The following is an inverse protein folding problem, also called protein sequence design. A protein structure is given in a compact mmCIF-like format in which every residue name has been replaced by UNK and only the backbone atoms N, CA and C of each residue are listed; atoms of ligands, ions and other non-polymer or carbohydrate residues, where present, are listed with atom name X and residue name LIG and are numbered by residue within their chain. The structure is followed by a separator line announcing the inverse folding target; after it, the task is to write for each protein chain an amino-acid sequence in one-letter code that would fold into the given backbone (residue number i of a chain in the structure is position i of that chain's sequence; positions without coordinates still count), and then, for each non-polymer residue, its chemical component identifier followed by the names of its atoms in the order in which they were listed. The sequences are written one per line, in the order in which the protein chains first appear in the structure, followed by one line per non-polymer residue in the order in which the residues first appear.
data_IF_315955520938
#
_entry.id   IF_315955520938
#
_cell.length_a   1.000
_cell.length_b   1.000
_cell.length_c   1.000
_cell.angle_alpha   90.00
_cell.angle_beta   90.00
_cell.angle_gamma   90.00
#
_symmetry.space_group_name_H-M   'P 1'
#
loop_
_entity.id
_entity.type
_entity.pdbx_description
1 polymer ?
#
# COMPACT_ATOMS: atom_id res chain seq x y z
N UNK A 1 23.39 -18.13 -19.10
CA UNK A 1 23.21 -18.89 -18.28
C UNK A 1 21.73 -18.41 -17.88
N UNK A 2 20.42 -18.54 -17.61
CA UNK A 2 19.34 -17.81 -16.94
C UNK A 2 19.26 -18.80 -15.65
N UNK A 3 19.88 -18.69 -14.91
CA UNK A 3 19.25 -19.67 -13.99
C UNK A 3 17.85 -19.35 -13.39
N UNK A 4 17.12 -19.96 -13.29
CA UNK A 4 15.75 -20.53 -12.90
C UNK A 4 16.13 -20.08 -11.46
N UNK A 5 15.88 -19.53 -10.20
CA UNK A 5 16.13 -19.91 -8.97
C UNK A 5 14.58 -19.87 -8.48
N UNK A 6 14.62 -21.03 -7.94
CA UNK A 6 13.09 -21.17 -7.01
C UNK A 6 12.24 -20.79 -6.15
N UNK A 7 13.76 -19.90 -5.51
CA UNK A 7 13.70 -19.34 -4.08
C UNK A 7 13.16 -17.47 -4.86
N UNK A 8 13.38 -17.22 -5.83
CA UNK A 8 13.06 -16.44 -6.31
C UNK A 8 11.30 -16.60 -7.35
N UNK A 9 10.73 -17.51 -6.87
CA UNK A 9 9.37 -17.98 -7.38
C UNK A 9 8.35 -17.73 -6.35
N UNK A 10 9.14 -18.23 -5.01
CA UNK A 10 8.41 -18.63 -3.47
C UNK A 10 8.73 -17.13 -3.03
N UNK A 11 7.36 -16.32 -2.55
CA UNK A 11 7.57 -14.90 -1.72
C UNK A 11 8.12 -14.94 -0.83
N UNK A 12 8.86 -14.35 -0.15
CA UNK A 12 8.86 -14.23 1.49
C UNK A 12 7.81 -14.54 2.29
N UNK A 13 8.18 -15.32 3.34
CA UNK A 13 6.98 -15.77 4.22
C UNK A 13 6.53 -14.41 5.01
N UNK A 14 5.34 -14.38 5.47
CA UNK A 14 4.98 -13.19 6.10
C UNK A 14 5.22 -13.03 7.46
N UNK A 15 6.21 -11.91 8.16
CA UNK A 15 6.53 -11.35 9.64
C UNK A 15 5.45 -11.11 10.62
N UNK A 16 5.44 -10.98 11.41
CA UNK A 16 4.54 -10.31 12.28
C UNK A 16 5.44 -9.32 12.71
N UNK A 17 4.67 -7.94 12.69
CA UNK A 17 5.14 -7.11 13.34
C UNK A 17 4.66 -6.16 13.97
N UNK A 18 3.34 -6.18 14.38
CA UNK A 18 2.52 -5.84 15.66
C UNK A 18 1.60 -6.62 15.88
N UNK A 19 0.92 -6.52 16.93
CA UNK A 19 -0.80 -7.71 17.02
C UNK A 19 -1.72 -7.13 15.60
N UNK A 20 -2.16 -8.06 15.23
CA UNK A 20 -2.83 -7.70 14.16
C UNK A 20 -2.32 -7.40 12.63
N UNK A 21 -0.93 -7.35 12.97
CA UNK A 21 -0.49 -6.65 11.43
C UNK A 21 0.88 -7.49 11.37
N UNK A 22 1.22 -7.73 9.73
CA UNK A 22 2.05 -8.68 9.39
C UNK A 22 2.30 -8.23 8.23
N UNK A 23 4.05 -7.96 7.52
CA UNK A 23 4.69 -7.53 6.45
C UNK A 23 5.23 -8.83 5.77
N UNK A 24 5.56 -8.77 4.60
CA UNK A 24 6.29 -9.80 3.88
C UNK A 24 6.86 -9.24 2.87
N UNK A 25 6.80 -7.89 2.32
CA UNK A 25 7.80 -7.25 1.64
C UNK A 25 7.81 -5.50 2.38
N UNK A 26 9.40 -5.00 2.34
CA UNK A 26 9.97 -3.76 2.99
C UNK A 26 8.53 -2.81 2.26
N UNK A 27 8.72 -2.09 4.01
CA UNK A 27 7.53 -0.62 3.68
C UNK A 27 6.22 -1.22 3.08
N UNK A 28 6.19 -2.81 3.10
CA UNK A 28 4.14 -3.17 2.97
C UNK A 28 3.80 -3.80 4.14
N UNK A 29 2.65 -3.11 4.67
CA UNK A 29 2.31 -3.43 5.76
C UNK A 29 0.50 -3.79 5.47
N UNK A 30 -0.11 -5.45 6.32
CA UNK A 30 -1.02 -5.76 5.56
C UNK A 30 -1.62 -6.47 7.28
N UNK A 31 -3.14 -5.95 7.36
CA UNK A 31 -3.86 -6.56 8.35
C UNK A 31 -3.78 -8.05 8.24
N UNK A 32 -3.60 -8.91 9.19
CA UNK A 32 -3.55 -10.29 9.70
C UNK A 32 -4.52 -10.90 8.07
N UNK A 33 -4.19 -11.58 7.61
CA UNK A 33 -5.13 -11.96 6.57
C UNK A 33 -6.52 -13.05 7.10
N UNK A 34 -6.62 -13.65 8.38
CA UNK A 34 -7.05 -14.13 9.23
C UNK A 34 -8.32 -13.70 10.06
N UNK A 35 -7.51 -12.20 10.43
CA UNK A 35 -8.76 -11.25 10.87
C UNK A 35 -10.05 -10.55 9.70
N UNK A 36 -9.62 -11.13 8.55
CA UNK A 36 -10.73 -10.04 7.11
C UNK A 36 -11.05 -10.66 6.49
N UNK A 37 -12.04 -11.77 7.20
CA UNK A 37 -12.90 -12.87 6.69
C UNK A 37 -14.24 -12.65 6.16
N UNK A 38 -14.98 -12.35 7.56
CA UNK A 38 -16.58 -12.11 7.70
C UNK A 38 -16.90 -10.88 7.00
N UNK A 39 -15.93 -9.39 7.43
CA UNK A 39 -16.58 -8.33 7.11
C UNK A 39 -16.01 -7.26 5.67
N UNK A 40 -15.15 -7.72 5.77
CA UNK A 40 -13.94 -7.31 4.47
C UNK A 40 -12.88 -8.10 3.70
N UNK A 41 -13.86 -8.76 2.63
CA UNK A 41 -12.84 -10.28 2.78
C UNK A 41 -11.65 -9.64 1.40
N UNK A 42 -10.51 -9.87 1.79
CA UNK A 42 -9.25 -9.76 1.16
C UNK A 42 -9.53 -10.66 -0.26
N UNK A 43 -8.80 -9.89 -1.47
CA UNK A 43 -8.59 -10.77 -2.80
C UNK A 43 -7.82 -11.38 -2.78
N UNK A 44 -7.67 -12.40 -3.17
CA UNK A 44 -6.44 -13.90 -3.64
C UNK A 44 -6.08 -13.35 -4.46
N UNK A 45 -4.81 -12.73 -4.83
CA UNK A 45 -3.76 -12.24 -5.64
C UNK A 45 -2.33 -12.99 -4.97
N UNK A 46 -1.93 -13.42 -6.41
CA UNK A 46 -0.56 -13.76 -6.13
C UNK A 46 0.42 -12.94 -5.72
N UNK A 47 1.37 -13.14 -4.31
CA UNK A 47 2.30 -12.27 -3.89
C UNK A 47 2.88 -11.46 -4.72
N UNK A 48 3.53 -12.09 -5.80
CA UNK A 48 4.52 -11.36 -6.68
C UNK A 48 4.02 -10.53 -7.47
N UNK A 49 2.28 -10.40 -8.15
CA UNK A 49 1.64 -9.80 -8.75
C UNK A 49 1.31 -8.53 -7.61
N UNK A 50 0.93 -9.14 -6.39
CA UNK A 50 0.95 -8.00 -5.30
C UNK A 50 2.01 -6.76 -5.35
N UNK A 51 3.18 -7.28 -4.94
CA UNK A 51 4.51 -6.67 -5.18
C UNK A 51 4.61 -5.71 -6.34
N UNK A 52 4.35 -6.41 -7.33
CA UNK A 52 4.20 -5.59 -9.15
C UNK A 52 3.36 -4.10 -8.69
N UNK A 53 2.04 -4.68 -7.93
CA UNK A 53 1.29 -3.49 -7.92
C UNK A 53 1.37 -2.45 -6.68
N UNK A 54 2.54 -2.70 -5.66
CA UNK A 54 2.90 -2.14 -4.49
C UNK A 54 4.10 -1.10 -5.32
N UNK A 55 4.59 -1.88 -6.21
CA UNK A 55 6.12 -1.11 -6.66
C UNK A 55 6.07 -0.14 -7.35
N UNK A 56 4.76 -0.45 -8.68
CA UNK A 56 4.15 0.81 -9.46
C UNK A 56 3.13 1.71 -8.96
N UNK A 57 2.77 1.58 -7.43
CA UNK A 57 1.74 2.75 -6.88
C UNK A 57 1.85 3.89 -7.09
N UNK A 58 3.32 4.11 -7.06
CA UNK A 58 3.50 5.37 -7.04
C UNK A 58 3.67 6.49 -8.90
N UNK A 59 3.91 5.52 -9.70
CA UNK A 59 3.46 5.68 -10.84
C UNK A 59 2.41 6.41 -11.38
N UNK A 60 1.65 5.20 -10.92
CA UNK A 60 0.34 5.15 -11.07
C UNK A 60 -0.39 6.03 -10.55
N UNK A 61 -0.11 6.72 -9.18
CA UNK A 61 -0.67 7.67 -8.70
C UNK A 61 -0.19 9.19 -9.06
N UNK A 62 0.91 9.23 -9.75
CA UNK A 62 1.02 10.56 -10.48
C UNK A 62 0.77 10.51 -11.88
N UNK A 63 0.19 9.30 -12.94
CA UNK A 63 -0.12 9.57 -13.68
C UNK A 63 -1.26 9.36 -13.55
N UNK A 64 -2.41 9.41 -12.45
CA UNK A 64 -3.80 9.95 -11.96
C UNK A 64 -4.07 11.31 -11.82
N UNK A 65 -3.37 11.84 -11.20
CA UNK A 65 -2.85 13.07 -10.90
C UNK A 65 -2.78 13.88 -11.54
N UNK A 66 -1.88 13.87 -12.84
CA UNK A 66 -1.33 14.31 -14.45
C UNK A 66 -3.15 14.32 -15.26
N UNK A 67 -3.66 12.93 -14.99
CA UNK A 67 -5.05 13.18 -15.96
C UNK A 67 -5.99 13.35 -16.00
N UNK A 68 -6.49 14.02 -14.28
CA UNK A 68 -7.45 13.75 -13.79
C UNK A 68 -7.73 14.54 -12.79
N UNK A 69 -6.47 15.34 -12.02
CA UNK A 69 -6.76 16.84 -10.93
C UNK A 69 -6.56 17.88 -11.47
N UNK A 70 -7.07 19.02 -10.80
CA UNK A 70 -6.67 20.61 -11.56
C UNK A 70 -5.64 20.68 -10.87
N UNK A 71 -4.97 20.08 -9.06
CA UNK A 71 -4.12 20.17 -8.35
C UNK A 71 -3.59 19.46 -7.49
N UNK A 72 -2.81 19.08 -7.04
CA UNK A 72 -2.18 18.34 -5.72
C UNK A 72 -1.51 18.75 -5.21
N UNK A 73 -1.77 18.53 -3.63
CA UNK A 73 -1.45 19.51 -2.17
C UNK A 73 -0.97 17.97 -1.51
N UNK A 74 -0.57 18.08 -0.42
CA UNK A 74 0.36 17.80 0.51
C UNK A 74 -0.74 17.22 1.50
N UNK A 75 -0.46 16.40 2.33
CA UNK A 75 -1.43 16.27 3.53
C UNK A 75 -0.95 17.33 4.68
N UNK A 76 -0.04 17.94 4.81
CA UNK A 76 0.33 19.18 5.64
C UNK A 76 0.17 20.62 5.02
N UNK A 77 -0.03 20.32 3.73
CA UNK A 77 -0.80 21.60 3.15
C UNK A 77 -2.37 21.80 3.75
N UNK A 78 -2.95 20.33 3.73
CA UNK A 78 -4.64 20.49 3.88
C UNK A 78 -4.75 20.49 4.95
N UNK A 79 -3.91 19.60 6.21
CA UNK A 79 -3.98 20.50 7.48
C UNK A 79 -4.13 22.15 7.70
N UNK A 80 -2.77 22.57 7.54
CA UNK A 80 -3.34 23.94 7.27
C UNK A 80 -3.83 25.11 6.90
N UNK A 81 -4.72 24.40 5.75
CA UNK A 81 -5.55 25.14 5.42
C UNK A 81 -7.19 24.74 5.94
N UNK A 82 -7.31 23.83 6.55
CA UNK A 82 -8.24 23.04 7.74
C UNK A 82 -8.23 23.85 8.78
N UNK A 83 -6.82 24.27 9.79
CA UNK A 83 -6.84 24.77 10.83
C UNK A 83 -7.17 26.31 10.33
N UNK A 84 -6.35 26.97 9.34
CA UNK A 84 -7.08 28.28 8.92
C UNK A 84 -8.29 28.65 8.87
N UNK A 85 -8.71 27.78 8.43
CA UNK A 85 -10.76 27.87 8.04
C UNK A 85 -11.19 27.66 9.03
N UNK A 86 -11.00 26.74 10.68
CA UNK A 86 -11.00 26.72 11.53
C UNK A 86 -10.62 27.56 12.83
N UNK A 87 -11.05 28.83 12.49
CA UNK A 87 -10.45 29.59 13.87
C UNK A 87 -10.82 29.06 15.33
N UNK A 88 -10.19 28.51 16.04
CA UNK A 88 -11.03 28.50 17.40
C UNK A 88 -11.36 29.04 18.35
N UNK A 89 -12.27 28.73 19.15
CA UNK A 89 -12.66 29.40 19.71
C UNK A 89 -12.26 30.53 20.48
#
# INVERSE_FOLDING_TARGET
MLGFKLSAQRPPEPERVADGVVSRFEHVFEVEPALMTEHVRQQDIPNWDFQRIVDSRWEHLAWMHEHFADSVISGEELLAELEAEQPNP
#
